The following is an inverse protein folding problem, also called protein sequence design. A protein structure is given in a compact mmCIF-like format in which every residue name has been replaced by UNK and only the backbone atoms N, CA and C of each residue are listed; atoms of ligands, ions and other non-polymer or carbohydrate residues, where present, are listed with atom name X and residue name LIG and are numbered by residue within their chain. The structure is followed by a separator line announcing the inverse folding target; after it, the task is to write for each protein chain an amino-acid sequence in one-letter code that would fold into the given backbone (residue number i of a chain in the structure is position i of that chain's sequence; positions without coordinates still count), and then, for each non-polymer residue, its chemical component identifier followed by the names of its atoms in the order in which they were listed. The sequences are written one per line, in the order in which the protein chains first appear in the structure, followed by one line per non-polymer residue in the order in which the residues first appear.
data_IF_684602224634
#
_entry.id   IF_684602224634
#
_cell.length_a   1.000
_cell.length_b   1.000
_cell.length_c   1.000
_cell.angle_alpha   90.00
_cell.angle_beta   90.00
_cell.angle_gamma   90.00
#
_symmetry.space_group_name_H-M   'P 1'
#
loop_
_entity.id
_entity.type
_entity.pdbx_description
1 polymer ?
#
# COMPACT_ATOMS: atom_id res chain seq x y z
N UNK A 1 -21.83 -37.89 -23.93
CA UNK A 1 -20.45 -36.74 -24.29
C UNK A 1 -20.78 -35.58 -24.88
N UNK A 2 -22.01 -35.09 -25.58
CA UNK A 2 -21.81 -33.69 -26.08
C UNK A 2 -22.11 -32.28 -24.92
N UNK A 3 -22.74 -32.61 -23.62
CA UNK A 3 -22.95 -31.81 -22.48
C UNK A 3 -21.98 -31.56 -21.39
N UNK A 4 -20.62 -31.69 -21.56
CA UNK A 4 -19.16 -31.34 -21.19
C UNK A 4 -18.66 -30.15 -22.09
N UNK A 5 -18.89 -29.71 -23.54
CA UNK A 5 -18.06 -28.79 -23.71
C UNK A 5 -18.87 -27.52 -23.48
N UNK A 6 -19.72 -26.91 -22.77
CA UNK A 6 -20.88 -25.72 -22.78
C UNK A 6 -20.47 -24.84 -21.55
N UNK A 7 -19.17 -25.75 -20.14
CA UNK A 7 -18.42 -25.40 -19.35
C UNK A 7 -17.57 -24.24 -19.20
N UNK A 8 -17.07 -24.34 -20.46
CA UNK A 8 -15.91 -23.67 -20.32
C UNK A 8 -15.61 -21.82 -21.15
N UNK A 9 -16.33 -21.43 -21.44
CA UNK A 9 -16.90 -20.33 -22.44
C UNK A 9 -17.16 -19.33 -21.11
N UNK A 10 -16.61 -19.27 -19.77
CA UNK A 10 -17.33 -18.33 -18.87
C UNK A 10 -16.34 -17.75 -17.95
N UNK A 11 -14.83 -17.92 -17.85
CA UNK A 11 -13.93 -17.70 -17.05
C UNK A 11 -13.09 -16.28 -17.27
N UNK A 12 -13.29 -15.83 -18.82
CA UNK A 12 -12.22 -14.86 -19.30
C UNK A 12 -12.92 -13.26 -18.92
N UNK A 13 -14.13 -13.20 -17.91
CA UNK A 13 -14.36 -12.20 -17.48
C UNK A 13 -13.84 -11.72 -16.31
N UNK A 14 -12.92 -12.18 -15.38
CA UNK A 14 -12.20 -11.87 -13.97
C UNK A 14 -10.80 -10.92 -14.75
N UNK A 15 -10.42 -9.82 -14.85
CA UNK A 15 -9.55 -9.05 -14.29
C UNK A 15 -9.84 -7.50 -14.86
N UNK A 16 -9.82 -6.48 -14.52
CA UNK A 16 -9.88 -4.92 -14.39
C UNK A 16 -8.63 -4.87 -13.30
N UNK A 17 -7.74 -5.72 -13.71
CA UNK A 17 -6.37 -4.86 -12.67
C UNK A 17 -5.99 -3.81 -13.89
N UNK A 18 -6.04 -2.44 -13.10
CA UNK A 18 -5.43 -1.53 -13.50
C UNK A 18 -4.58 -1.55 -14.42
N UNK A 19 -4.64 -1.47 -15.90
CA UNK A 19 -3.80 -1.49 -16.66
C UNK A 19 -2.58 -1.10 -16.48
N UNK A 20 -1.69 -1.07 -16.20
CA UNK A 20 -0.26 -0.70 -16.08
C UNK A 20 0.00 -0.04 -17.13
N UNK A 21 1.07 1.48 -17.27
CA UNK A 21 0.90 2.18 -16.22
C UNK A 21 0.14 3.15 -15.71
N UNK A 22 -0.32 3.77 -14.24
CA UNK A 22 -0.84 4.46 -13.56
C UNK A 22 -0.28 5.89 -13.80
N UNK A 23 -1.06 6.67 -13.81
CA UNK A 23 -0.21 8.19 -13.78
C UNK A 23 -1.57 8.83 -12.60
N UNK A 24 -0.58 9.29 -11.76
CA UNK A 24 -1.28 10.15 -11.22
C UNK A 24 -0.81 11.77 -10.65
N UNK A 25 -1.68 12.68 -10.67
CA UNK A 25 -1.58 13.97 -10.70
C UNK A 25 -1.12 14.20 -8.51
N UNK A 26 -0.02 14.46 -8.33
CA UNK A 26 0.55 15.23 -7.24
C UNK A 26 1.26 15.82 -7.09
N UNK A 27 0.03 17.09 -6.42
CA UNK A 27 0.63 18.35 -6.21
C UNK A 27 0.78 19.11 -7.41
N UNK A 28 -0.11 18.76 -9.17
CA UNK A 28 0.59 19.07 -9.68
C UNK A 28 1.88 18.48 -10.66
N UNK A 29 2.21 17.66 -10.16
CA UNK A 29 3.24 16.74 -10.85
C UNK A 29 3.13 15.49 -11.18
N UNK A 30 2.71 15.08 -12.51
CA UNK A 30 2.45 13.84 -12.83
C UNK A 30 3.65 12.43 -12.71
N UNK A 31 3.33 11.81 -11.50
CA UNK A 31 3.98 10.60 -11.36
C UNK A 31 3.26 9.62 -12.31
N UNK A 32 4.36 8.55 -13.02
CA UNK A 32 3.77 7.87 -13.42
C UNK A 32 4.28 6.48 -12.65
N UNK A 33 3.57 5.20 -12.11
CA UNK A 33 3.86 3.88 -11.80
C UNK A 33 3.73 2.46 -12.45
N UNK A 34 4.81 2.17 -12.70
CA UNK A 34 4.50 0.63 -13.87
C UNK A 34 3.97 -0.80 -13.48
N UNK A 35 4.35 -0.47 -12.10
CA UNK A 35 3.99 -1.69 -11.53
C UNK A 35 3.25 -1.12 -10.10
N UNK A 36 2.34 -2.44 -9.39
CA UNK A 36 2.05 -2.04 -7.86
C UNK A 36 3.02 -1.73 -7.31
N UNK A 37 3.49 -0.75 -6.42
CA UNK A 37 4.63 -0.67 -5.52
C UNK A 37 4.60 -2.35 -4.46
N UNK A 38 5.62 -2.27 -3.81
CA UNK A 38 6.16 -3.52 -2.89
C UNK A 38 7.11 -2.85 -2.00
N UNK A 39 7.66 -1.94 -1.71
CA UNK A 39 8.10 -1.41 -0.67
C UNK A 39 7.93 0.20 -0.28
N UNK A 40 6.52 0.06 0.10
CA UNK A 40 6.11 1.60 0.33
C UNK A 40 6.14 1.94 1.88
N UNK A 41 7.12 3.16 2.21
CA UNK A 41 7.07 4.00 3.12
C UNK A 41 5.70 4.44 3.33
N UNK A 42 4.70 4.67 4.25
CA UNK A 42 3.83 5.22 4.81
C UNK A 42 4.19 5.97 5.67
N UNK A 43 4.01 8.41 5.29
CA UNK A 43 3.97 8.81 6.11
C UNK A 43 2.89 9.24 6.61
N UNK A 44 2.84 9.83 7.94
CA UNK A 44 2.07 10.05 9.27
C UNK A 44 0.24 9.33 9.44
N UNK A 45 -0.37 9.42 10.22
CA UNK A 45 -1.20 8.55 10.57
C UNK A 45 -2.39 8.29 9.85
N UNK A 46 -3.29 9.44 9.24
CA UNK A 46 -4.22 9.28 8.33
C UNK A 46 -3.81 8.28 7.01
N UNK A 47 -2.93 8.78 6.90
CA UNK A 47 -2.23 7.58 5.38
C UNK A 47 -2.03 6.25 5.41
N UNK A 48 -1.74 6.16 6.61
CA UNK A 48 -1.48 4.75 7.56
C UNK A 48 -2.52 3.82 7.76
N UNK A 49 -3.87 4.72 8.09
CA UNK A 49 -4.97 4.13 7.87
C UNK A 49 -5.39 3.86 7.04
N UNK A 50 -5.55 4.76 6.03
CA UNK A 50 -6.13 4.50 4.95
C UNK A 50 -5.48 3.55 3.89
N UNK A 51 -4.20 3.51 4.25
CA UNK A 51 -3.24 1.80 3.42
C UNK A 51 -3.60 0.79 4.25
N UNK A 52 -4.12 0.50 5.40
CA UNK A 52 -4.62 -0.37 6.32
C UNK A 52 -5.97 -1.01 5.92
N UNK A 53 -6.84 0.15 5.50
CA UNK A 53 -8.32 0.14 5.00
C UNK A 53 -8.25 -0.47 4.02
N UNK A 54 -7.10 -0.24 2.77
CA UNK A 54 -7.40 -0.82 1.72
C UNK A 54 -6.29 -2.30 1.92
N UNK A 55 -6.07 -2.76 2.74
CA UNK A 55 -4.80 -3.70 3.20
C UNK A 55 -3.87 -4.01 2.15
N UNK A 56 -3.46 -2.93 2.47
CA UNK A 56 -1.83 -2.84 1.58
C UNK A 56 -0.72 -3.31 2.28
N UNK A 57 -0.63 -3.39 3.76
CA UNK A 57 0.11 -4.25 4.91
C UNK A 57 1.00 -4.63 4.31
N UNK A 58 1.42 -6.02 3.15
CA UNK A 58 1.64 -6.59 2.53
C UNK A 58 2.80 -5.81 1.90
N UNK A 59 2.79 -4.49 1.25
CA UNK A 59 3.43 -3.94 0.31
C UNK A 59 4.35 -2.17 1.04
N UNK A 60 3.72 -2.67 2.19
CA UNK A 60 4.54 -1.57 3.28
C UNK A 60 5.50 -1.91 4.40
N UNK A 61 7.02 -1.04 4.14
CA UNK A 61 8.16 -1.45 4.72
C UNK A 61 8.60 -0.65 6.00
N UNK A 62 7.61 0.60 6.14
CA UNK A 62 7.98 1.22 7.27
C UNK A 62 6.86 2.44 6.93
N UNK A 63 6.72 2.60 8.63
CA UNK A 63 5.77 3.95 8.69
C UNK A 63 6.28 5.13 9.36
N UNK A 64 6.47 6.20 9.27
CA UNK A 64 7.18 7.56 9.77
C UNK A 64 5.85 8.61 10.15
N UNK A 65 6.48 9.39 11.32
CA UNK A 65 5.63 10.71 11.41
C UNK A 65 4.24 9.92 12.45
N UNK A 66 4.11 9.17 13.21
CA UNK A 66 3.14 8.99 13.91
C UNK A 66 3.03 9.28 15.16
N UNK A 67 4.15 8.62 15.98
CA UNK A 67 3.99 8.51 17.47
C UNK A 67 4.68 9.75 18.08
N UNK A 68 5.33 10.85 17.08
CA UNK A 68 5.73 12.15 17.55
C UNK A 68 4.98 13.14 17.62
N UNK A 69 3.86 12.93 17.18
CA UNK A 69 2.41 14.21 16.82
C UNK A 69 1.32 13.02 17.64
N UNK A 70 0.74 11.93 17.28
CA UNK A 70 -0.11 11.40 17.70
C UNK A 70 -0.15 10.10 18.78
N UNK A 71 -1.40 9.70 19.58
CA UNK A 71 -1.54 8.83 20.16
C UNK A 71 -2.12 8.18 19.49
N UNK A 72 -2.06 6.60 19.13
CA UNK A 72 -2.53 5.77 18.65
C UNK A 72 -3.16 4.48 19.58
N UNK A 73 -4.81 4.33 18.89
CA UNK A 73 -5.43 3.45 19.72
C UNK A 73 -5.06 1.73 19.49
N UNK A 74 -5.32 0.61 20.54
CA UNK A 74 -5.35 -0.56 19.95
C UNK A 74 -5.64 -0.89 18.98
N UNK A 75 -6.81 -0.52 18.15
CA UNK A 75 -7.05 -1.24 16.37
C UNK A 75 -5.94 -0.80 15.37
N UNK A 76 -5.50 -0.03 15.73
CA UNK A 76 -4.66 1.05 14.68
C UNK A 76 -3.26 -0.36 14.79
N UNK A 77 -2.59 -0.44 15.98
CA UNK A 77 -1.36 -1.41 16.78
C UNK A 77 -2.00 -2.83 16.13
N UNK A 78 -3.52 -3.34 16.18
CA UNK A 78 -3.55 -4.62 15.68
C UNK A 78 -3.52 -4.64 14.08
N UNK A 79 -3.57 -3.58 13.18
CA UNK A 79 -3.40 -3.48 12.14
C UNK A 79 -2.29 -3.02 11.52
N UNK A 80 -1.54 -2.61 12.15
CA UNK A 80 -0.03 -2.28 12.03
C UNK A 80 0.71 -3.23 12.20
N UNK A 81 0.66 -4.13 12.67
CA UNK A 81 1.04 -5.43 13.21
C UNK A 81 2.45 -5.48 13.44
N UNK A 82 3.31 -6.20 12.59
CA UNK A 82 5.16 -6.12 12.75
C UNK A 82 5.71 -4.95 12.05
N UNK A 83 5.14 -3.95 11.04
CA UNK A 83 5.51 -2.98 10.44
C UNK A 83 6.22 -1.56 11.27
N UNK A 84 7.43 -1.59 10.99
CA UNK A 84 8.13 -0.79 11.92
C UNK A 84 7.80 0.95 11.79
N UNK A 85 7.80 1.67 13.02
CA UNK A 85 7.60 2.78 12.50
C UNK A 85 9.75 3.45 12.53
N UNK A 86 9.93 3.70 11.67
CA UNK A 86 11.57 4.00 11.31
C UNK A 86 11.52 5.06 11.72
N UNK A 87 10.32 6.55 11.76
CA UNK A 87 10.56 7.78 12.33
C UNK A 87 9.48 7.85 13.18
N UNK A 88 9.79 8.74 14.33
CA UNK A 88 8.44 9.45 15.19
C UNK A 88 7.77 10.29 14.64
N UNK A 89 8.64 11.28 13.87
CA UNK A 89 8.38 12.58 12.94
C UNK A 89 9.06 12.15 12.12
N UNK A 90 9.74 13.13 11.07
CA UNK A 90 10.16 13.55 10.00
C UNK A 90 11.24 12.25 9.70
N UNK A 91 11.57 11.30 9.05
CA UNK A 91 12.46 10.91 8.50
C UNK A 91 13.65 11.15 8.04
N UNK A 92 14.62 10.77 8.29
CA UNK A 92 15.90 11.30 7.67
C UNK A 92 16.08 10.37 6.71
N UNK A 93 16.92 10.85 5.50
CA UNK A 93 17.37 9.96 4.30
C UNK A 93 17.96 8.75 4.97
N UNK A 94 18.67 8.68 5.52
CA UNK A 94 19.14 7.40 6.05
C UNK A 94 17.95 6.49 6.57
N UNK A 95 17.12 6.72 7.39
CA UNK A 95 16.04 5.91 7.49
C UNK A 95 15.10 5.09 6.00
N UNK A 96 15.26 5.98 5.74
CA UNK A 96 14.54 5.57 4.43
C UNK A 96 14.99 5.30 3.35
N UNK A 97 16.59 5.08 2.96
CA UNK A 97 17.34 4.26 2.28
C UNK A 97 17.70 3.24 2.72
N UNK A 98 17.91 2.78 4.02
CA UNK A 98 18.25 1.70 5.09
C UNK A 98 17.13 0.82 5.19
N UNK A 99 16.14 0.80 4.55
CA UNK A 99 14.63 0.20 4.56
C UNK A 99 14.14 -1.07 3.39
N UNK A 100 14.39 -2.35 3.52
CA UNK A 100 14.47 -3.01 2.84
C UNK A 100 13.13 -3.62 2.49
#
# INVERSE_FOLDING_TARGET
MKRLAFSLAVSLLTSTAFAFPVTVDSCGKPLTFDAPPKRAVIHDLNMAEMAFALKLQPSIVGLTGITGWYKVGPEFKAEQGSIPELAPKYPTLENLVAVE
#
